data_IF_598652484100
#
_entry.id   IF_598652484100
#
_cell.length_a   1.000
_cell.length_b   1.000
_cell.length_c   1.000
_cell.angle_alpha   90.00
_cell.angle_beta   90.00
_cell.angle_gamma   90.00
#
_symmetry.space_group_name_H-M   'P 1'
#
loop_
_entity.id
_entity.type
_entity.pdbx_description
1 polymer ?
#
# COMPACT_ATOMS: atom_id res chain seq x y z
N UNK A 1 -9.95 13.30 31.87
CA UNK A 1 -10.94 12.26 30.50
C UNK A 1 -9.89 11.33 30.08
N UNK A 2 -9.42 10.08 30.64
CA UNK A 2 -8.57 8.92 29.86
C UNK A 2 -9.42 8.23 28.72
N UNK A 3 -9.01 8.28 27.77
CA UNK A 3 -9.33 7.77 26.43
C UNK A 3 -9.38 6.19 26.74
N UNK A 4 -10.24 5.42 27.03
CA UNK A 4 -10.19 3.74 27.47
C UNK A 4 -9.08 3.48 26.01
N UNK A 5 -7.85 3.20 25.67
CA UNK A 5 -7.30 2.91 24.65
C UNK A 5 -7.86 1.37 24.38
N UNK A 6 -8.89 1.71 23.36
CA UNK A 6 -9.89 0.34 22.46
C UNK A 6 -8.50 -0.43 21.65
N UNK A 7 -8.39 -1.50 23.02
CA UNK A 7 -7.94 -2.61 22.18
C UNK A 7 -8.69 -3.57 21.39
N UNK A 8 -7.95 -2.49 20.40
CA UNK A 8 -8.12 -4.20 18.93
C UNK A 8 -7.30 -4.99 18.69
N UNK A 9 -8.28 -6.51 18.70
CA UNK A 9 -7.05 -7.32 19.15
C UNK A 9 -6.81 -7.56 17.70
N UNK A 10 -5.03 -8.27 17.43
CA UNK A 10 -4.62 -8.71 16.61
C UNK A 10 -5.33 -9.75 15.97
N UNK A 11 -5.37 -9.72 14.32
CA UNK A 11 -5.62 -10.79 13.77
C UNK A 11 -5.23 -12.04 14.14
N UNK A 12 -6.04 -13.05 14.54
CA UNK A 12 -5.73 -14.36 14.83
C UNK A 12 -5.39 -15.18 13.29
N UNK A 13 -4.46 -16.25 13.81
CA UNK A 13 -4.03 -17.20 12.32
C UNK A 13 -4.42 -18.43 12.99
N UNK A 14 -5.04 -18.92 11.36
CA UNK A 14 -5.94 -20.19 11.59
C UNK A 14 -4.79 -21.30 11.43
N UNK A 15 -5.11 -22.87 12.17
CA UNK A 15 -4.34 -23.15 11.54
C UNK A 15 -3.45 -23.72 9.77
N UNK A 16 -4.44 -23.98 9.64
CA UNK A 16 -3.66 -23.77 7.97
C UNK A 16 -2.69 -23.12 7.46
N UNK A 17 -2.92 -21.38 8.27
CA UNK A 17 -2.59 -20.35 7.75
C UNK A 17 -1.16 -19.95 8.70
N UNK A 18 -0.94 -21.26 9.92
CA UNK A 18 0.30 -21.22 10.26
C UNK A 18 1.15 -21.93 9.67
N UNK A 19 0.37 -23.09 8.88
CA UNK A 19 1.38 -24.25 8.30
C UNK A 19 1.75 -23.08 6.95
N UNK A 20 0.77 -22.16 6.01
CA UNK A 20 1.32 -21.50 5.23
C UNK A 20 2.08 -20.52 5.35
N UNK A 21 2.55 -19.76 6.88
CA UNK A 21 3.76 -19.20 7.43
C UNK A 21 4.91 -19.72 6.87
N UNK A 22 4.55 -21.19 7.66
CA UNK A 22 6.15 -22.11 8.27
C UNK A 22 6.34 -22.11 6.26
N UNK A 23 5.86 -22.62 5.99
CA UNK A 23 6.02 -23.17 4.24
C UNK A 23 6.55 -21.67 3.31
N UNK A 24 5.89 -20.76 3.40
CA UNK A 24 6.20 -19.44 2.95
C UNK A 24 7.61 -18.98 4.07
N UNK A 25 7.74 -18.90 5.18
CA UNK A 25 9.26 -19.07 5.68
C UNK A 25 10.31 -19.43 4.87
N UNK A 26 10.30 -20.21 4.50
CA UNK A 26 11.12 -21.81 3.70
C UNK A 26 11.63 -21.42 2.39
N UNK A 27 10.84 -20.30 2.04
CA UNK A 27 11.12 -20.14 0.64
C UNK A 27 11.77 -19.28 0.02
N UNK A 28 13.34 -19.51 -0.40
CA UNK A 28 14.34 -18.82 -0.82
C UNK A 28 14.58 -19.01 -2.65
N UNK A 29 14.48 -20.15 -3.26
CA UNK A 29 14.44 -19.81 -4.90
C UNK A 29 14.13 -18.54 -5.58
N UNK A 30 14.98 -17.92 -6.29
CA UNK A 30 14.48 -16.50 -7.02
C UNK A 30 13.27 -17.10 -7.72
N UNK A 31 13.09 -17.76 -9.20
CA UNK A 31 12.02 -18.47 -8.86
C UNK A 31 11.05 -18.26 -8.69
N UNK A 32 10.70 -18.87 -7.42
CA UNK A 32 9.78 -19.57 -6.74
C UNK A 32 9.48 -18.02 -5.65
N UNK A 33 10.45 -17.22 -5.54
CA UNK A 33 9.82 -15.87 -4.38
C UNK A 33 9.54 -15.12 -5.89
N UNK A 34 10.15 -15.02 -7.00
CA UNK A 34 8.98 -14.03 -8.10
C UNK A 34 7.52 -14.53 -8.43
N UNK A 35 7.51 -15.74 -8.40
CA UNK A 35 6.30 -16.58 -8.50
C UNK A 35 5.03 -16.65 -7.90
N UNK A 36 5.35 -16.53 -6.48
CA UNK A 36 5.01 -16.02 -5.50
C UNK A 36 4.72 -14.50 -4.83
N UNK A 37 5.47 -13.82 -5.44
CA UNK A 37 4.94 -12.37 -5.52
C UNK A 37 3.99 -12.05 -6.44
N UNK A 38 4.34 -12.57 -7.53
CA UNK A 38 2.95 -12.28 -8.49
C UNK A 38 1.67 -13.27 -8.22
N UNK A 39 1.91 -14.09 -7.35
CA UNK A 39 0.72 -14.68 -6.93
C UNK A 39 -0.17 -13.65 -5.83
N UNK A 40 0.43 -13.24 -4.78
CA UNK A 40 0.18 -12.32 -3.91
C UNK A 40 -0.50 -11.06 -4.56
N UNK A 41 -0.18 -10.56 -5.84
CA UNK A 41 -0.84 -9.44 -6.45
C UNK A 41 -2.46 -9.52 -7.00
N UNK A 42 -2.37 -11.16 -7.14
CA UNK A 42 -3.47 -11.48 -8.13
C UNK A 42 -4.82 -11.18 -7.11
N UNK A 43 -5.58 -10.76 -8.56
CA UNK A 43 -7.19 -10.84 -7.90
C UNK A 43 -7.57 -12.01 -7.88
N UNK A 44 -8.18 -11.96 -6.82
CA UNK A 44 -9.08 -13.77 -6.25
C UNK A 44 -9.96 -14.36 -7.24
N UNK A 45 -10.57 -13.12 -8.15
CA UNK A 45 -11.26 -14.07 -9.10
C UNK A 45 -11.24 -13.81 -10.21
N UNK A 46 -9.71 -12.60 -10.88
CA UNK A 46 -9.47 -13.32 -12.11
C UNK A 46 -8.84 -14.26 -12.78
N UNK A 47 -9.78 -14.69 -13.93
CA UNK A 47 -8.87 -15.70 -14.63
C UNK A 47 -8.27 -15.50 -15.45
N UNK A 48 -7.83 -13.91 -16.14
CA UNK A 48 -6.78 -13.31 -16.46
C UNK A 48 -6.17 -13.29 -16.24
N UNK A 49 -5.74 -12.38 -15.29
CA UNK A 49 -4.65 -12.31 -14.57
C UNK A 49 -4.02 -13.81 -13.70
N UNK A 50 -4.78 -14.63 -13.42
CA UNK A 50 -4.31 -16.08 -12.79
C UNK A 50 -3.61 -16.66 -14.59
N UNK A 51 -3.99 -16.60 -15.43
CA UNK A 51 -3.40 -16.90 -16.79
C UNK A 51 -1.83 -16.42 -16.88
N UNK A 52 -2.15 -15.18 -17.01
CA UNK A 52 -1.40 -13.99 -17.33
C UNK A 52 0.41 -14.50 -16.14
N UNK A 53 -0.30 -14.49 -15.05
CA UNK A 53 0.41 -15.55 -13.69
C UNK A 53 1.12 -16.46 -14.41
N UNK A 54 0.42 -17.76 -15.00
CA UNK A 54 0.84 -18.63 -15.53
C UNK A 54 1.99 -18.98 -16.47
N UNK A 55 1.64 -17.91 -17.72
CA UNK A 55 2.45 -17.37 -18.57
C UNK A 55 3.88 -17.52 -17.99
N UNK A 56 3.79 -16.05 -17.42
CA UNK A 56 5.17 -15.61 -16.14
C UNK A 56 5.45 -16.82 -15.46
N UNK A 57 5.21 -17.97 -14.86
CA UNK A 57 5.66 -19.06 -13.96
C UNK A 57 5.74 -20.22 -14.77
N UNK A 58 5.54 -20.25 -16.54
CA UNK A 58 6.18 -21.25 -16.85
C UNK A 58 7.52 -22.06 -17.12
N UNK A 59 7.60 -23.20 -16.84
CA UNK A 59 8.75 -23.85 -16.77
C UNK A 59 8.96 -24.34 -15.09
N UNK A 60 8.39 -23.63 -14.06
CA UNK A 60 8.52 -23.88 -12.49
C UNK A 60 7.55 -24.92 -12.10
N UNK A 61 7.83 -25.74 -11.92
CA UNK A 61 7.06 -27.00 -11.49
C UNK A 61 6.47 -26.47 -10.19
N UNK A 62 7.27 -26.11 -9.03
CA UNK A 62 6.85 -25.48 -7.95
C UNK A 62 5.80 -24.21 -7.77
N UNK A 63 5.70 -23.68 -9.17
CA UNK A 63 4.79 -22.63 -8.93
C UNK A 63 3.07 -22.96 -8.48
N UNK A 64 2.78 -23.42 -8.94
CA UNK A 64 1.23 -24.06 -8.18
C UNK A 64 1.14 -24.22 -7.09
N UNK A 65 1.96 -24.94 -6.01
CA UNK A 65 2.10 -24.98 -5.23
C UNK A 65 2.35 -24.24 -4.06
N UNK A 66 3.62 -23.13 -4.77
CA UNK A 66 3.15 -21.59 -3.93
C UNK A 66 2.18 -20.97 -4.01
N UNK A 67 1.71 -20.84 -5.20
CA UNK A 67 0.20 -20.45 -5.20
C UNK A 67 -1.07 -20.84 -4.46
N UNK A 68 -1.12 -22.06 -4.37
CA UNK A 68 -2.22 -22.36 -3.24
C UNK A 68 -1.50 -22.48 -1.87
N UNK A 69 -0.76 -22.38 -1.51
CA UNK A 69 -0.15 -21.62 -0.04
C UNK A 69 -0.59 -20.38 0.17
N UNK A 70 -0.09 -19.33 -0.93
CA UNK A 70 -0.56 -18.19 -1.17
C UNK A 70 -1.93 -17.67 -0.91
N UNK A 71 -3.00 -18.83 -1.28
CA UNK A 71 -4.86 -18.79 -1.85
C UNK A 71 -5.21 -19.24 -0.04
N UNK A 72 -4.20 -19.95 0.87
CA UNK A 72 -4.40 -20.19 2.66
C UNK A 72 -4.55 -19.40 3.55
N UNK A 73 -3.25 -17.85 2.97
CA UNK A 73 -3.75 -16.61 3.37
C UNK A 73 -4.25 -15.87 3.61
N UNK A 74 -4.78 -15.18 4.94
CA UNK A 74 -6.21 -14.38 5.01
C UNK A 74 -5.61 -12.80 4.41
N UNK A 75 -6.28 -12.03 4.28
CA UNK A 75 -6.21 -10.47 3.66
C UNK A 75 -5.45 -10.27 4.49
N UNK A 76 -5.37 -10.04 5.91
CA UNK A 76 -4.10 -9.78 7.00
C UNK A 76 -2.69 -10.19 7.06
N UNK A 77 -2.41 -11.00 5.99
CA UNK A 77 -1.31 -11.47 6.50
C UNK A 77 -0.38 -11.30 4.59
N UNK A 78 -1.48 -10.98 3.78
CA UNK A 78 -0.80 -11.18 1.97
C UNK A 78 -0.20 -9.85 1.86
N UNK A 79 -0.60 -8.64 2.69
CA UNK A 79 0.20 -7.54 2.48
C UNK A 79 1.46 -7.66 3.04
N UNK A 80 2.18 -8.23 4.33
CA UNK A 80 3.01 -7.98 5.16
C UNK A 80 4.32 -8.86 4.36
N UNK A 81 3.31 -10.54 3.71
CA UNK A 81 4.21 -11.32 3.14
C UNK A 81 4.51 -11.25 1.95
N UNK A 82 3.91 -10.31 1.01
CA UNK A 82 4.40 -9.18 -0.15
C UNK A 82 6.04 -8.66 0.18
N UNK A 83 5.45 -7.43 1.24
CA UNK A 83 6.48 -6.88 1.44
C UNK A 83 7.96 -7.37 1.68
N UNK A 84 7.93 -8.57 2.58
CA UNK A 84 9.19 -9.41 3.10
C UNK A 84 9.47 -10.25 2.33
N UNK A 85 9.20 -10.36 1.20
CA UNK A 85 9.67 -11.14 -0.34
C UNK A 85 10.11 -10.12 -0.91
N UNK A 86 9.37 -8.81 -1.04
CA UNK A 86 9.97 -7.61 -1.73
C UNK A 86 11.21 -7.35 -0.90
N UNK A 87 11.42 -7.50 0.08
CA UNK A 87 12.92 -7.19 1.00
C UNK A 87 13.82 -8.21 0.11
N UNK A 88 13.23 -9.63 0.39
CA UNK A 88 14.50 -10.31 -0.12
C UNK A 88 14.84 -10.20 -1.53
N UNK A 89 13.86 -9.73 -2.49
CA UNK A 89 13.82 -9.45 -3.89
C UNK A 89 15.31 -8.22 -4.33
N UNK A 90 14.90 -7.15 -3.09
CA UNK A 90 15.71 -6.19 -3.30
C UNK A 90 17.13 -6.27 -3.41
N UNK A 91 17.34 -7.93 -2.78
CA UNK A 91 18.80 -8.07 -2.90
C UNK A 91 19.45 -8.68 -4.60
N UNK A 92 18.51 -8.68 -4.85
CA UNK A 92 18.57 -9.25 -6.39
C UNK A 92 19.03 -8.20 -7.43
N UNK A 93 19.74 -8.86 -8.55
CA UNK A 93 20.17 -8.23 -9.59
C UNK A 93 19.64 -7.42 -10.34
N UNK A 94 19.55 -6.33 -10.77
CA UNK A 94 18.72 -5.16 -11.25
C UNK A 94 18.07 -5.33 -12.10
N UNK A 95 18.68 -6.37 -13.50
CA UNK A 95 17.77 -7.09 -14.39
C UNK A 95 16.62 -7.99 -13.88
N UNK A 96 16.70 -8.42 -12.84
CA UNK A 96 15.92 -9.61 -11.97
C UNK A 96 14.73 -8.83 -11.63
N UNK A 97 14.96 -7.74 -10.80
CA UNK A 97 14.03 -6.53 -10.60
C UNK A 97 13.61 -5.73 -11.27
N UNK A 98 13.83 -5.70 -12.57
CA UNK A 98 13.18 -4.64 -13.76
C UNK A 98 12.18 -5.27 -13.66
N UNK A 99 12.62 -7.17 -14.28
CA UNK A 99 11.96 -8.44 -14.62
C UNK A 99 10.43 -8.26 -14.25
N UNK A 100 11.02 -8.43 -12.81
CA UNK A 100 9.57 -8.41 -11.71
C UNK A 100 8.46 -7.36 -11.58
N UNK A 101 8.94 -6.20 -11.60
CA UNK A 101 8.07 -4.77 -12.06
C UNK A 101 7.06 -4.92 -13.30
N UNK A 102 8.02 -5.35 -14.62
CA UNK A 102 7.30 -5.87 -15.92
C UNK A 102 6.45 -7.01 -15.69
N UNK A 103 6.88 -7.86 -15.27
CA UNK A 103 5.68 -8.82 -15.00
C UNK A 103 4.63 -8.44 -14.09
N UNK A 104 4.94 -8.08 -13.05
CA UNK A 104 3.37 -7.34 -12.25
C UNK A 104 2.62 -7.04 -12.72
N UNK A 105 2.91 -5.66 -13.78
CA UNK A 105 2.45 -4.54 -14.86
C UNK A 105 1.45 -6.07 -15.68
N UNK A 106 2.58 -6.46 -16.23
CA UNK A 106 1.14 -7.59 -17.19
C UNK A 106 0.30 -8.55 -16.57
N UNK A 107 0.67 -9.14 -15.16
CA UNK A 107 -0.55 -10.01 -14.14
C UNK A 107 -1.59 -8.50 -14.18
N UNK A 108 -1.14 -7.62 -13.41
CA UNK A 108 -2.02 -6.94 -12.97
C UNK A 108 -2.88 -6.06 -13.72
N UNK A 109 -2.27 -5.72 -14.98
CA UNK A 109 -3.70 -5.65 -16.33
C UNK A 109 -4.00 -6.75 -16.97
N UNK A 110 -3.90 -7.72 -16.99
CA UNK A 110 -4.47 -8.45 -17.62
C UNK A 110 -5.32 -8.52 -18.35
N UNK A 111 -6.43 -8.20 -17.30
CA UNK A 111 -7.85 -8.25 -16.82
C UNK A 111 -8.35 -6.94 -17.70
N UNK A 112 -7.90 -6.11 -18.16
CA UNK A 112 -7.94 -4.83 -18.97
C UNK A 112 -8.48 -3.19 -17.86
N UNK A 113 -8.26 -3.94 -17.06
CA UNK A 113 -8.62 -3.01 -15.81
C UNK A 113 -7.26 -2.94 -14.43
N UNK A 114 -7.11 -1.53 -14.36
CA UNK A 114 -6.22 -1.34 -13.28
C UNK A 114 -6.62 -0.26 -12.38
N UNK A 115 -7.14 -1.14 -10.99
CA UNK A 115 -7.93 -0.93 -9.52
C UNK A 115 -6.61 0.14 -9.36
N UNK A 116 -7.32 1.07 -8.39
CA UNK A 116 -6.36 2.26 -7.47
C UNK A 116 -5.64 1.72 -6.63
N UNK A 117 -6.11 0.31 -6.01
CA UNK A 117 -4.70 -0.53 -5.40
C UNK A 117 -3.94 -1.18 -6.28
N UNK A 118 -4.11 -1.64 -7.50
CA UNK A 118 -3.12 -1.91 -8.09
C UNK A 118 -2.06 -1.67 -8.34
N UNK A 119 -2.59 0.00 -8.69
CA UNK A 119 -1.23 1.12 -8.78
C UNK A 119 -0.59 1.15 -7.15
N UNK A 120 -0.90 1.59 -6.73
CA UNK A 120 -0.19 1.28 -5.32
C UNK A 120 0.36 0.35 -4.75
N UNK A 121 -0.01 -1.09 -5.24
CA UNK A 121 1.32 -2.18 -5.95
C UNK A 121 2.14 -2.14 -6.51
N UNK A 122 1.74 -1.53 -7.62
CA UNK A 122 2.95 -1.57 -8.55
C UNK A 122 4.12 -0.09 -7.77
N UNK A 123 3.50 1.13 -7.70
CA UNK A 123 4.58 2.04 -6.89
C UNK A 123 5.56 1.22 -5.80
N UNK A 124 5.00 0.90 -5.06
CA UNK A 124 5.46 -0.01 -4.11
C UNK A 124 6.85 -0.76 -4.60
N UNK A 125 5.98 -1.49 -5.64
CA UNK A 125 7.26 -2.78 -6.44
C UNK A 125 7.97 -1.56 -6.85
N UNK A 126 8.10 -0.76 -7.55
CA UNK A 126 8.53 0.45 -8.33
C UNK A 126 10.34 1.02 -7.19
N UNK A 127 9.60 1.36 -5.85
CA UNK A 127 10.08 1.95 -4.52
C UNK A 127 10.98 0.97 -4.27
N UNK A 128 10.53 0.02 -4.21
CA UNK A 128 11.65 -1.19 -3.55
C UNK A 128 12.68 -1.69 -4.31
N UNK A 129 12.08 -1.98 -5.69
CA UNK A 129 13.46 -2.61 -6.43
C UNK A 129 13.66 -1.66 -7.15
N UNK A 130 13.26 -0.48 -7.57
CA UNK A 130 14.10 0.17 -8.48
C UNK A 130 15.33 0.78 -7.67
N UNK A 131 16.18 1.49 -8.47
CA UNK A 131 17.23 2.54 -8.09
C UNK A 131 16.46 3.54 -7.35
N UNK A 132 17.51 3.65 -6.36
CA UNK A 132 16.63 4.91 -5.31
C UNK A 132 16.67 6.09 -5.96
N UNK A 133 16.22 6.86 -6.27
CA UNK A 133 16.43 8.22 -6.64
C UNK A 133 16.17 8.81 -5.47
N UNK A 134 17.22 9.47 -4.80
CA UNK A 134 17.59 9.93 -3.54
C UNK A 134 16.34 11.56 -4.00
N UNK A 135 15.46 11.80 -3.62
CA UNK A 135 14.67 12.76 -3.26
C UNK A 135 15.49 13.73 -2.48
N UNK A 136 16.07 14.74 -3.19
CA UNK A 136 16.65 15.95 -2.97
C UNK A 136 15.75 16.44 -1.63
N UNK A 137 16.44 16.62 0.22
CA UNK A 137 15.51 16.77 0.89
C UNK A 137 15.70 18.46 0.88
N UNK A 138 14.82 19.10 0.63
CA UNK A 138 14.86 20.65 1.02
C UNK A 138 14.75 21.01 2.39
N UNK A 139 15.99 22.17 2.22
CA UNK A 139 16.19 22.45 4.41
C UNK A 139 15.12 22.47 4.72
N UNK A 140 14.73 22.38 5.66
CA UNK A 140 13.63 21.97 6.80
C UNK A 140 13.19 23.30 7.52
N UNK A 141 12.32 24.28 7.01
CA UNK A 141 11.95 25.65 7.40
C UNK A 141 10.98 25.77 8.17
N UNK A 142 9.81 24.25 7.57
CA UNK A 142 8.22 24.00 8.63
C UNK A 142 8.79 23.06 9.14
N UNK A 143 7.76 23.21 10.09
CA UNK A 143 7.56 22.05 11.38
C UNK A 143 6.29 21.22 11.69
N UNK A 144 5.29 22.54 10.85
CA UNK A 144 3.65 22.18 10.85
C UNK A 144 3.27 22.37 9.49
N UNK A 145 2.04 21.60 9.16
CA UNK A 145 1.55 21.15 8.51
C UNK A 145 0.88 22.34 7.67
N UNK A 146 0.44 23.06 8.16
CA UNK A 146 -0.26 24.39 7.83
C UNK A 146 0.56 25.66 7.63
N UNK A 147 1.84 25.30 7.52
CA UNK A 147 3.05 26.19 7.17
C UNK A 147 3.52 26.06 6.15
N UNK A 148 3.29 25.08 5.56
CA UNK A 148 3.13 24.40 4.22
C UNK A 148 2.79 25.25 3.06
N UNK A 149 3.50 25.48 1.71
CA UNK A 149 3.32 26.55 0.60
C UNK A 149 1.77 25.67 0.35
N UNK A 150 1.04 26.29 -0.21
CA UNK A 150 -0.60 26.30 -1.10
C UNK A 150 -0.42 25.39 -1.94
N UNK A 151 0.81 25.40 -2.35
CA UNK A 151 1.09 24.15 -4.08
C UNK A 151 1.37 22.83 -3.37
N UNK A 152 2.28 22.55 -2.07
CA UNK A 152 2.41 21.49 -1.83
C UNK A 152 1.09 20.76 -1.04
N UNK A 153 0.30 21.81 0.08
CA UNK A 153 -1.08 21.40 0.22
C UNK A 153 -1.73 20.72 -0.76
N UNK A 154 -1.87 21.71 -1.67
CA UNK A 154 -2.77 21.10 -3.31
C UNK A 154 -2.16 19.40 -3.46
N UNK A 155 -1.11 19.62 -3.28
CA UNK A 155 -0.51 18.10 -4.05
C UNK A 155 -0.59 16.94 -2.71
N UNK A 156 -0.69 17.06 -1.57
CA UNK A 156 -1.06 16.42 -0.30
C UNK A 156 -3.11 16.25 -0.85
N UNK A 157 -3.61 16.97 -1.10
CA UNK A 157 -4.77 17.12 -1.86
C UNK A 157 -5.22 15.98 -2.67
N UNK A 158 -4.00 16.07 -3.78
CA UNK A 158 -4.74 14.87 -4.85
C UNK A 158 -4.14 13.73 -4.47
N UNK A 159 -3.04 13.53 -3.67
CA UNK A 159 -2.74 12.27 -3.16
C UNK A 159 -3.90 11.66 -2.33
N UNK A 160 -4.52 12.80 -1.61
CA UNK A 160 -5.73 12.17 -0.40
C UNK A 160 -7.07 12.39 -1.59
N UNK A 161 -6.94 13.08 -2.56
CA UNK A 161 -8.53 12.65 -3.43
C UNK A 161 -8.04 11.60 -3.93
N UNK A 162 -7.01 11.02 -4.07
CA UNK A 162 -6.72 9.50 -4.97
C UNK A 162 -6.72 8.72 -4.31
N UNK A 163 -6.19 8.26 -3.18
CA UNK A 163 -6.65 7.82 -1.79
C UNK A 163 -8.33 7.37 -1.63
N UNK A 164 -8.88 8.92 -1.69
CA UNK A 164 -10.23 8.33 -0.95
C UNK A 164 -10.90 7.61 -1.83
N UNK A 165 -10.66 7.24 -3.38
CA UNK A 165 -11.18 5.96 -4.12
C UNK A 165 -11.28 4.59 -3.24
N UNK A 166 -10.49 4.18 -2.40
CA UNK A 166 -9.86 3.25 -1.31
C UNK A 166 -10.45 3.57 0.23
N UNK A 167 -10.21 4.64 0.79
CA UNK A 167 -10.79 4.79 1.91
C UNK A 167 -11.60 5.76 2.03
N UNK A 168 -12.58 5.70 2.98
CA UNK A 168 -12.54 4.91 4.22
C UNK A 168 -13.24 3.05 3.85
N UNK A 169 -13.73 3.49 2.74
CA UNK A 169 -14.52 1.99 2.32
C UNK A 169 -14.14 1.55 1.07
N UNK A 170 -13.62 2.79 0.26
CA UNK A 170 -13.82 2.63 -1.23
C UNK A 170 -15.25 2.96 -1.83
N UNK A 171 -15.96 3.50 -1.22
CA UNK A 171 -17.79 3.92 -1.58
C UNK A 171 -17.45 5.66 -1.65
N UNK A 172 -17.50 6.39 -3.17
CA UNK A 172 -17.25 7.76 -3.09
C UNK A 172 -18.10 8.47 -2.50
N UNK A 173 -19.27 8.70 -1.63
CA UNK A 173 -19.82 9.36 -0.77
C UNK A 173 -18.92 9.43 0.51
N UNK A 174 -18.52 8.22 1.07
CA UNK A 174 -17.53 7.95 1.85
C UNK A 174 -16.10 9.14 1.72
N UNK A 175 -15.91 8.53 0.52
CA UNK A 175 -14.31 8.94 0.47
C UNK A 175 -14.23 10.35 0.18
N UNK A 176 -15.67 10.89 -0.46
CA UNK A 176 -15.79 12.54 -0.73
C UNK A 176 -15.59 13.23 0.84
N UNK A 177 -16.46 12.38 1.68
CA UNK A 177 -16.57 13.22 3.35
C UNK A 177 -15.29 12.80 3.81
N UNK A 178 -14.17 11.44 3.36
CA UNK A 178 -12.95 11.47 4.36
C UNK A 178 -12.33 12.49 3.60
N UNK A 179 -12.21 12.61 2.70
CA UNK A 179 -11.41 13.53 1.82
C UNK A 179 -11.38 15.15 2.36
N UNK A 180 -12.49 15.93 2.75
CA UNK A 180 -12.40 16.77 2.96
C UNK A 180 -12.41 16.87 4.67
N UNK A 181 -12.54 15.90 5.67
CA UNK A 181 -12.24 16.02 7.04
C UNK A 181 -10.51 15.89 6.80
N UNK A 182 -10.32 15.11 6.08
CA UNK A 182 -8.49 15.39 6.66
C UNK A 182 -8.17 16.82 6.11
N UNK A 183 -8.28 17.27 4.82
CA UNK A 183 -7.79 18.88 4.33
C UNK A 183 -8.21 19.95 5.32
N UNK A 184 -9.39 19.58 5.43
CA UNK A 184 -10.36 21.01 6.51
C UNK A 184 -9.48 21.41 7.63
N UNK A 185 -8.35 20.67 8.36
CA UNK A 185 -7.25 21.47 9.50
C UNK A 185 -6.49 22.24 8.56
N UNK A 186 -5.78 21.90 7.40
CA UNK A 186 -4.43 22.62 6.63
C UNK A 186 -5.13 23.82 5.72
N UNK A 187 -6.45 23.49 5.00
CA UNK A 187 -6.97 24.45 4.09
C UNK A 187 -7.99 25.01 4.45
N UNK A 188 -8.52 25.99 3.71
CA UNK A 188 -9.70 27.12 4.12
C UNK A 188 -10.63 26.21 2.89
N UNK A 189 -11.93 26.49 3.30
CA UNK A 189 -13.26 26.10 2.19
C UNK A 189 -12.85 26.90 0.91
N UNK A 190 -12.33 27.58 0.86
CA UNK A 190 -12.02 28.37 -0.34
C UNK A 190 -10.83 28.02 -1.35
N UNK A 191 -9.13 27.35 -0.57
CA UNK A 191 -8.47 27.26 -1.16
C UNK A 191 -8.80 25.61 -1.38
N UNK A 192 -9.50 24.67 -0.89
CA UNK A 192 -10.09 23.01 -0.89
C UNK A 192 -10.21 23.12 -2.28
N UNK A 193 -9.48 22.08 -3.22
CA UNK A 193 -9.70 21.80 -4.12
C UNK A 193 -10.72 20.54 -3.93
N UNK A 194 -11.05 20.85 -5.30
CA UNK A 194 -12.45 19.39 -5.02
C UNK A 194 -11.71 18.31 -5.47
N UNK A 195 -12.52 17.20 -4.67
CA UNK A 195 -11.89 15.96 -4.87
C UNK A 195 -12.33 15.20 -6.12
N UNK A 196 -11.19 15.56 -6.63
CA UNK A 196 -11.39 14.93 -8.19
C UNK A 196 -9.95 13.67 -8.16
N UNK A 197 -10.03 12.13 -8.01
CA UNK A 197 -8.71 11.57 -8.65
C UNK A 197 -8.01 12.40 -9.65
N UNK A 198 -6.80 12.47 -9.37
CA UNK A 198 -5.86 12.83 -10.28
C UNK A 198 -5.84 11.56 -11.50
N UNK A 199 -5.49 11.51 -12.32
CA UNK A 199 -5.17 11.06 -13.45
C UNK A 199 -3.98 9.85 -13.05
N UNK A 200 -3.16 8.95 -14.12
CA UNK A 200 -1.74 8.13 -13.51
C UNK A 200 -0.54 8.99 -13.48
N UNK A 201 -0.40 10.13 -13.95
CA UNK A 201 1.02 10.76 -13.81
C UNK A 201 0.43 12.11 -12.99
N UNK A 202 -0.59 12.69 -12.89
CA UNK A 202 -0.82 13.56 -11.65
C UNK A 202 -0.62 12.88 -10.61
N UNK A 203 -0.89 12.03 -10.58
CA UNK A 203 -0.89 10.99 -9.11
C UNK A 203 0.69 10.74 -8.93
N UNK A 204 1.43 10.07 -10.00
CA UNK A 204 2.97 10.13 -9.53
C UNK A 204 3.55 11.31 -9.57
N UNK A 205 3.25 12.44 -10.13
CA UNK A 205 4.17 13.96 -9.55
C UNK A 205 3.88 14.33 -8.28
N UNK A 206 2.38 13.91 -8.14
CA UNK A 206 1.81 14.75 -6.83
C UNK A 206 2.45 13.84 -5.34
N UNK A 207 2.41 12.55 -5.90
CA UNK A 207 3.16 11.28 -4.66
C UNK A 207 4.64 12.06 -4.47
N UNK A 208 5.65 11.97 -5.46
CA UNK A 208 6.98 12.83 -5.48
C UNK A 208 7.01 14.10 -4.58
N UNK A 209 6.32 15.34 -4.87
CA UNK A 209 6.17 16.10 -4.20
C UNK A 209 5.78 16.17 -2.55
N UNK A 210 4.81 14.96 -2.13
CA UNK A 210 4.84 14.76 -0.63
C UNK A 210 5.69 14.23 -0.28
N UNK A 211 6.43 13.18 -1.05
CA UNK A 211 7.65 12.84 -0.70
C UNK A 211 8.86 13.57 -0.60
N UNK A 212 9.28 14.73 -1.08
CA UNK A 212 10.07 15.96 -0.85
C UNK A 212 9.63 16.46 0.24
N UNK A 213 8.27 16.36 0.62
CA UNK A 213 8.13 17.03 2.10
C UNK A 213 9.15 16.91 3.28
N UNK A 214 9.36 18.07 4.06
CA UNK A 214 10.18 17.27 5.44
C UNK A 214 9.99 16.42 6.22
N UNK A 215 10.34 15.56 6.58
CA UNK A 215 10.47 13.87 6.93
C UNK A 215 9.39 13.70 8.08
N UNK A 216 9.44 14.85 8.87
CA UNK A 216 8.72 14.77 9.93
C UNK A 216 7.45 15.17 9.90
N UNK A 217 6.50 15.42 8.34
CA UNK A 217 5.72 15.83 8.65
C UNK A 217 4.77 14.90 8.09
N UNK A 218 5.59 13.70 7.47
CA UNK A 218 5.28 12.42 6.30
C UNK A 218 4.27 11.85 7.39
N UNK A 219 4.84 11.48 8.44
CA UNK A 219 3.72 10.77 9.68
C UNK A 219 2.78 11.20 10.27
N UNK A 220 3.11 12.58 10.13
CA UNK A 220 1.30 13.67 10.62
C UNK A 220 0.12 13.49 9.76
N UNK A 221 0.71 13.55 8.61
CA UNK A 221 -0.06 13.33 7.26
C UNK A 221 -0.39 11.77 7.52
N UNK A 222 -0.03 10.61 7.66
CA UNK A 222 -0.49 9.46 7.46
C UNK A 222 -1.44 9.58 8.83
N UNK A 223 -0.54 9.71 9.96
CA UNK A 223 -1.63 9.86 10.93
C UNK A 223 -2.98 10.48 10.66
N UNK A 224 -2.94 11.72 10.29
CA UNK A 224 -4.07 12.20 9.73
C UNK A 224 -5.09 11.36 8.81
N UNK A 225 -4.93 10.88 7.64
CA UNK A 225 -5.40 9.32 6.70
C UNK A 225 -5.95 9.18 8.04
N UNK A 226 -5.27 8.03 8.63
CA UNK A 226 -5.98 7.13 9.58
C UNK A 226 -7.07 7.63 10.71
N UNK A 227 -6.43 8.40 11.47
CA UNK A 227 -7.68 8.82 12.25
C UNK A 227 -8.84 9.64 11.29
N UNK A 228 -8.83 10.69 10.63
CA UNK A 228 -10.43 10.45 10.17
C UNK A 228 -10.98 9.17 8.83
N UNK A 229 -10.20 7.89 8.77
CA UNK A 229 -10.36 6.99 8.31
C UNK A 229 -11.39 5.89 9.68
N UNK A 230 -10.76 6.57 10.93
CA UNK A 230 -11.56 5.96 12.11
C UNK A 230 -12.49 6.68 12.32
N UNK A 231 -12.21 7.82 12.25
CA UNK A 231 -13.84 8.56 12.46
C UNK A 231 -14.82 8.49 12.04
N UNK A 232 -14.66 7.98 10.60
CA UNK A 232 -15.48 8.08 9.56
C UNK A 232 -16.39 6.01 9.89
N UNK A 233 -15.96 5.37 10.79
CA UNK A 233 -15.92 3.93 10.84
C UNK A 233 -16.76 4.10 11.95
N UNK A 234 -17.99 2.99 11.64
CA UNK A 234 -18.71 2.91 13.24
C UNK A 234 -18.66 2.12 13.98
N UNK A 235 -17.52 1.08 13.70
CA UNK A 235 -16.83 -0.08 14.37
C UNK A 235 -15.51 0.58 14.99
N UNK A 236 -14.85 1.67 14.14
CA UNK A 236 -13.76 2.10 14.63
C UNK A 236 -12.80 0.99 14.11
N UNK A 237 -12.68 0.19 12.92
CA UNK A 237 -12.00 -0.53 12.17
C UNK A 237 -12.04 -0.08 11.02
N UNK A 238 -10.91 -0.23 10.37
CA UNK A 238 -11.02 -0.01 8.70
C UNK A 238 -11.64 -1.22 8.06
N UNK A 239 -11.73 -1.34 6.94
CA UNK A 239 -12.01 -2.77 5.69
C UNK A 239 -10.97 -2.96 5.55
N UNK A 240 -10.29 -3.99 4.83
CA UNK A 240 -8.96 -4.55 4.30
C UNK A 240 -8.42 -3.21 3.38
N UNK A 241 -9.28 -3.21 2.52
CA UNK A 241 -8.58 -2.66 1.56
C UNK A 241 -8.59 -0.93 1.83
N UNK A 242 -8.88 -0.58 2.74
CA UNK A 242 -8.51 0.62 3.20
C UNK A 242 -7.14 0.69 4.10
N UNK A 243 -7.07 -0.75 4.69
CA UNK A 243 -5.79 -0.51 5.52
C UNK A 243 -4.61 -0.57 4.39
N UNK A 244 -4.87 -1.46 3.99
CA UNK A 244 -3.94 -1.81 2.66
C UNK A 244 -3.06 -0.96 2.19
N UNK A 245 -4.57 0.22 1.11
CA UNK A 245 -4.59 1.76 0.99
C UNK A 245 -3.53 2.55 1.91
N UNK A 246 -3.71 2.68 3.00
CA UNK A 246 -3.04 3.38 3.86
C UNK A 246 -1.44 2.79 4.05
N UNK A 247 -1.42 1.43 4.46
CA UNK A 247 -0.18 0.96 4.33
C UNK A 247 0.88 1.03 3.59
N UNK A 248 0.38 0.62 2.38
CA UNK A 248 1.02 1.44 1.12
C UNK A 248 1.51 2.47 1.20
N UNK A 249 0.38 3.57 1.27
CA UNK A 249 0.39 4.86 1.01
C UNK A 249 1.78 5.43 2.30
N UNK A 250 1.71 4.53 3.21
CA UNK A 250 2.72 4.95 4.48
C UNK A 250 4.26 4.65 3.93
N UNK A 251 4.52 3.44 3.17
CA UNK A 251 5.67 2.87 2.76
C UNK A 251 6.13 4.10 1.68
N UNK A 252 5.18 4.27 0.63
CA UNK A 252 5.45 5.31 -0.16
C UNK A 252 6.47 6.47 0.28
N UNK A 253 5.50 7.21 1.28
CA UNK A 253 6.19 8.22 2.03
C UNK A 253 7.39 7.82 2.83
N UNK A 254 8.07 6.73 2.94
CA UNK A 254 9.09 6.34 4.14
C UNK A 254 8.63 6.60 5.58
N UNK A 255 7.31 6.58 5.61
CA UNK A 255 6.68 6.54 6.96
C UNK A 255 6.43 5.46 8.22
N UNK A 256 7.08 5.06 9.84
CA UNK A 256 6.58 4.14 10.16
C UNK A 256 4.81 3.70 10.59
N UNK A 257 5.09 2.51 10.73
CA UNK A 257 3.41 2.33 10.20
C UNK A 257 2.75 2.61 11.49
N UNK A 258 2.08 3.48 11.98
CA UNK A 258 1.03 3.67 12.79
C UNK A 258 0.30 2.31 13.74
N UNK A 259 0.77 2.03 14.82
CA UNK A 259 0.27 1.26 16.00
C UNK A 259 -1.15 0.92 15.50
N UNK A 260 -2.00 1.61 15.41
CA UNK A 260 -3.42 1.26 15.14
C UNK A 260 -3.75 0.48 13.76
N UNK A 261 -2.94 1.35 12.79
CA UNK A 261 -3.09 0.15 11.36
C UNK A 261 -2.83 -0.87 11.42
N UNK A 262 -1.16 -1.05 12.01
CA UNK A 262 -0.43 -2.22 12.13
C UNK A 262 -1.74 -3.72 13.12
N UNK A 263 -2.12 -2.97 13.74
CA UNK A 263 -2.78 -3.92 14.60
C UNK A 263 -4.39 -4.81 13.78
N UNK A 264 -4.18 -4.57 12.27
CA UNK A 264 -5.22 -5.04 11.03
C UNK A 264 -4.54 -5.92 10.66
N UNK A 265 -3.02 -6.39 10.79
CA UNK A 265 -1.80 -7.06 10.26
C UNK A 265 -1.37 -8.27 11.20
N UNK A 266 -1.74 -8.99 10.72
CA UNK A 266 -0.68 -10.53 11.09
C UNK A 266 0.72 -10.68 10.42
N UNK A 267 1.56 -10.62 11.02
CA UNK A 267 3.21 -10.03 10.48
C UNK A 267 4.03 -11.29 10.72
N UNK A 268 4.70 -11.71 9.14
CA UNK A 268 5.34 -12.70 9.32
C UNK A 268 6.83 -12.52 10.67
N UNK A 269 7.42 -13.58 10.96
CA UNK A 269 8.14 -13.58 12.11
C UNK A 269 9.91 -12.51 11.32
N UNK A 270 10.59 -11.66 11.80
CA UNK A 270 11.22 -11.18 12.03
C UNK A 270 12.90 -12.18 11.36
N UNK A 271 13.60 -12.13 9.90
CA UNK A 271 14.84 -12.47 10.09
C UNK A 271 15.79 -12.42 10.90
#
# INVERSE_FOLDING_TARGET
MADPALHLPRAALTDDERDAFDHLARLHGPGELRATVLALLLTPESQRERRAWQAETRGLSTARDWHATVMQLSRASRLPWLERLLGRLAKAPLGDRQALVEAARRVMAADGQIRPIDRLHWLVLRHRLGDPVRAVAQPAAHNEMAELSLHTLREVARVTAFLSRLVPTGEAVAGQGWYLAVMSPWLTSHDLPACQPPDADGFFNALAEVQAMPWMLRPVLVRGWLEQALALSPSRRLVPDAADALRLAGQLLDCPMPPELARHYAEPDAD
#
